data_IF_535604839541
#
_entry.id   IF_535604839541
#
_cell.length_a   1.000
_cell.length_b   1.000
_cell.length_c   1.000
_cell.angle_alpha   90.00
_cell.angle_beta   90.00
_cell.angle_gamma   90.00
#
_symmetry.space_group_name_H-M   'P 1'
#
loop_
_entity.id
_entity.type
_entity.pdbx_description
1 polymer ?
#
# COMPACT_ATOMS: atom_id res chain seq x y z
N UNK A 1 9.77 -9.18 14.44
CA UNK A 1 9.07 -7.88 14.45
C UNK A 1 7.04 -8.35 13.31
N UNK A 2 6.42 -7.59 13.65
CA UNK A 2 5.17 -7.72 13.10
C UNK A 2 5.09 -6.74 11.90
N UNK A 3 4.96 -7.43 10.58
CA UNK A 3 4.59 -6.98 9.45
C UNK A 3 3.91 -5.58 9.21
N UNK A 4 3.80 -4.42 8.60
CA UNK A 4 3.23 -3.51 8.15
C UNK A 4 2.80 -3.81 6.52
N UNK A 5 1.23 -3.56 6.26
CA UNK A 5 1.68 -2.96 4.89
C UNK A 5 0.97 -1.98 4.24
N UNK A 6 1.84 -2.03 3.35
CA UNK A 6 2.48 -0.33 2.38
C UNK A 6 1.35 -0.16 1.83
N UNK A 7 0.38 0.95 1.71
CA UNK A 7 -0.71 1.22 0.87
C UNK A 7 0.15 2.52 -0.29
N UNK A 8 -0.57 3.24 -1.50
CA UNK A 8 -0.28 3.81 -2.24
C UNK A 8 0.46 5.22 -1.77
N UNK A 9 -1.19 5.33 -0.55
CA UNK A 9 -0.59 6.49 0.01
C UNK A 9 0.67 7.00 0.72
N UNK A 10 1.53 5.63 1.11
CA UNK A 10 2.69 5.74 1.90
C UNK A 10 3.55 5.99 0.63
N UNK A 11 3.64 5.14 -0.46
CA UNK A 11 4.35 5.78 -1.32
C UNK A 11 4.28 7.35 -2.02
N UNK A 12 3.59 7.04 -2.23
CA UNK A 12 3.02 8.74 -2.68
C UNK A 12 3.59 9.97 -1.48
N UNK A 13 3.76 9.80 -0.31
CA UNK A 13 3.94 10.53 0.38
C UNK A 13 5.46 10.49 0.54
N UNK A 14 6.22 9.23 0.19
CA UNK A 14 7.97 9.37 0.37
C UNK A 14 8.13 9.94 -1.30
N UNK A 15 7.64 9.95 -2.07
CA UNK A 15 7.73 10.43 -3.23
C UNK A 15 7.86 11.72 -3.68
N UNK A 16 7.11 12.21 -2.64
CA UNK A 16 6.75 13.97 -3.08
C UNK A 16 6.90 14.54 -1.49
N UNK A 17 8.00 15.46 -1.93
CA UNK A 17 8.48 16.15 -0.63
C UNK A 17 6.89 16.91 0.03
N UNK A 18 6.32 17.37 -1.22
CA UNK A 18 5.53 18.55 -0.64
C UNK A 18 4.03 17.58 -0.14
N UNK A 19 4.00 16.52 0.01
CA UNK A 19 2.75 15.89 0.44
C UNK A 19 3.05 16.11 2.31
N UNK A 20 1.55 16.39 2.70
CA UNK A 20 1.56 16.56 4.22
C UNK A 20 1.86 15.65 5.09
N UNK A 21 1.76 14.88 4.33
CA UNK A 21 2.29 13.04 5.48
C UNK A 21 3.89 12.83 5.12
N UNK A 22 4.48 13.47 4.29
CA UNK A 22 5.45 13.27 3.87
C UNK A 22 6.64 13.05 5.08
N UNK A 23 7.00 14.27 5.60
CA UNK A 23 7.87 13.72 7.12
C UNK A 23 7.82 12.73 7.67
N UNK A 24 6.08 12.25 7.89
CA UNK A 24 5.93 10.81 9.14
C UNK A 24 6.43 10.03 8.01
N UNK A 25 5.72 9.36 7.08
CA UNK A 25 6.74 8.23 6.67
C UNK A 25 7.53 8.68 6.17
N UNK A 26 8.54 9.20 5.95
CA UNK A 26 9.91 9.53 6.12
C UNK A 26 10.47 8.91 7.44
N UNK A 27 10.17 9.45 8.54
CA UNK A 27 10.80 9.06 10.08
C UNK A 27 9.93 7.61 10.13
N UNK A 28 8.66 7.37 9.84
CA UNK A 28 8.54 5.77 9.75
C UNK A 28 9.76 4.89 9.29
N UNK A 29 10.10 5.47 8.00
CA UNK A 29 11.42 4.58 7.52
C UNK A 29 12.09 4.91 7.59
N UNK A 30 12.83 5.61 8.85
CA UNK A 30 13.90 5.77 9.23
C UNK A 30 14.22 4.87 10.67
N UNK A 31 12.87 4.98 11.43
CA UNK A 31 12.92 4.77 12.93
C UNK A 31 12.15 3.01 12.93
N UNK A 32 11.72 2.68 11.82
CA UNK A 32 11.01 1.21 12.27
C UNK A 32 12.02 -0.18 11.28
N UNK A 33 12.43 -1.10 11.80
CA UNK A 33 12.93 -2.13 11.02
C UNK A 33 11.64 -3.22 10.69
N UNK A 34 10.22 -3.02 10.77
CA UNK A 34 9.07 -3.34 10.42
C UNK A 34 9.44 -3.98 8.91
N UNK A 35 8.89 -5.41 8.57
CA UNK A 35 8.89 -6.06 7.20
C UNK A 35 7.96 -5.00 6.84
N UNK A 36 7.92 -4.87 5.24
CA UNK A 36 6.65 -4.33 4.73
C UNK A 36 5.95 -5.27 4.06
N UNK A 37 4.35 -5.50 3.49
CA UNK A 37 3.80 -6.15 2.95
C UNK A 37 3.38 -5.26 1.93
N UNK A 38 3.02 -5.52 0.20
CA UNK A 38 2.44 -4.50 -0.52
C UNK A 38 1.72 -5.32 -1.99
N UNK A 39 1.62 -5.14 -2.13
CA UNK A 39 0.76 -6.06 -3.86
C UNK A 39 1.14 -5.02 -4.90
N UNK A 40 0.95 -5.95 -5.94
CA UNK A 40 1.46 -5.61 -7.60
C UNK A 40 0.45 -4.37 -7.90
N UNK A 41 -0.66 -4.88 -7.34
CA UNK A 41 -2.24 -3.68 -7.67
C UNK A 41 -1.75 -2.29 -7.21
N UNK A 42 -1.27 -2.36 -5.14
CA UNK A 42 -0.90 -0.81 -4.98
C UNK A 42 0.24 -0.52 -5.84
N UNK A 43 1.06 -0.96 -5.99
CA UNK A 43 2.11 -0.50 -7.20
C UNK A 43 2.34 0.06 -8.30
N UNK A 44 0.84 -0.67 -9.43
CA UNK A 44 0.38 -0.51 -10.09
C UNK A 44 -0.33 1.04 -10.11
N UNK A 45 -0.93 1.41 -8.89
CA UNK A 45 -1.54 2.65 -8.72
C UNK A 45 -0.36 3.53 -8.41
N UNK A 46 0.90 3.44 -7.77
CA UNK A 46 1.42 4.18 -7.50
C UNK A 46 2.48 4.61 -8.87
N UNK A 47 2.35 3.38 -9.68
CA UNK A 47 3.19 3.67 -10.91
C UNK A 47 2.18 4.82 -11.63
N UNK A 48 0.72 4.62 -11.46
CA UNK A 48 0.19 5.25 -12.48
C UNK A 48 -0.07 6.75 -12.04
N UNK A 49 0.32 7.15 -10.85
CA UNK A 49 0.59 8.11 -9.99
C UNK A 49 2.10 9.37 -10.52
N UNK A 50 2.74 8.33 -11.33
CA UNK A 50 4.17 8.55 -11.65
C UNK A 50 4.48 9.00 -13.18
N UNK A 51 3.17 8.46 -13.84
CA UNK A 51 3.47 8.15 -15.06
C UNK A 51 3.92 9.81 -16.04
N UNK A 52 4.16 10.67 -15.75
CA UNK A 52 4.65 11.64 -16.29
C UNK A 52 5.77 11.56 -16.38
N UNK A 53 6.15 12.57 -17.60
CA UNK A 53 7.74 11.81 -17.95
C UNK A 53 8.77 12.26 -17.14
N UNK A 54 8.72 13.16 -16.66
CA UNK A 54 9.68 13.51 -15.40
C UNK A 54 9.54 12.83 -13.67
N UNK A 55 8.52 12.02 -13.92
CA UNK A 55 8.04 11.32 -12.37
C UNK A 55 8.33 9.85 -12.49
N UNK A 56 8.48 8.96 -13.83
CA UNK A 56 8.60 7.70 -14.06
C UNK A 56 9.88 7.35 -13.47
N UNK A 57 10.61 7.87 -13.74
CA UNK A 57 12.37 6.97 -12.86
C UNK A 57 11.79 7.65 -11.64
N UNK A 58 11.62 7.71 -10.79
CA UNK A 58 11.25 8.07 -9.19
C UNK A 58 10.44 6.22 -9.17
N UNK A 59 9.43 6.15 -9.92
CA UNK A 59 8.79 4.87 -9.58
C UNK A 59 9.35 4.06 -10.00
N UNK A 60 10.48 3.35 -10.96
CA UNK A 60 11.07 2.65 -11.39
C UNK A 60 12.59 2.31 -10.19
N UNK A 61 12.99 3.75 -9.81
CA UNK A 61 13.92 3.26 -8.55
C UNK A 61 13.38 2.85 -7.29
N UNK A 62 12.27 3.21 -6.77
CA UNK A 62 11.17 2.82 -5.80
C UNK A 62 11.12 1.31 -5.97
N UNK A 63 10.48 0.82 -7.10
CA UNK A 63 10.03 -0.56 -7.18
C UNK A 63 11.82 -1.10 -7.07
N UNK A 64 12.83 -1.27 -7.76
CA UNK A 64 14.09 -2.02 -7.67
C UNK A 64 14.54 -1.75 -6.16
N UNK A 65 14.57 -0.75 -5.59
CA UNK A 65 14.28 -0.68 -3.92
C UNK A 65 13.93 -1.68 -2.86
N UNK A 66 12.50 -2.21 -3.59
CA UNK A 66 11.74 -2.73 -2.67
C UNK A 66 12.19 -4.29 -3.48
N UNK A 67 12.37 -4.43 -4.48
CA UNK A 67 12.65 -6.19 -4.95
C UNK A 67 13.87 -6.66 -4.09
N UNK A 68 14.85 -5.52 -4.33
CA UNK A 68 16.37 -5.93 -3.16
C UNK A 68 16.24 -5.95 -1.97
N UNK A 69 15.29 -5.66 -1.28
CA UNK A 69 15.17 -5.32 -0.08
C UNK A 69 14.66 -6.85 0.65
N UNK A 70 15.56 -7.31 1.48
CA UNK A 70 15.18 -8.60 2.25
C UNK A 70 13.29 -8.12 3.05
N UNK A 71 13.33 -6.76 3.48
CA UNK A 71 12.50 -6.77 3.99
C UNK A 71 10.81 -6.42 3.60
N UNK A 72 11.02 -6.33 1.94
CA UNK A 72 9.94 -5.89 1.64
C UNK A 72 9.56 -7.34 0.83
N UNK A 73 8.41 -7.66 1.05
CA UNK A 73 6.90 -8.50 0.47
C UNK A 73 6.31 -7.87 -0.57
N UNK A 74 6.26 -8.11 -1.95
CA UNK A 74 5.66 -7.88 -3.12
C UNK A 74 4.34 -9.20 -2.84
N UNK A 75 3.20 -8.96 -3.02
CA UNK A 75 2.56 -10.25 -3.15
C UNK A 75 2.08 -10.05 -4.94
N UNK A 76 2.51 -10.79 -5.89
CA UNK A 76 2.18 -10.66 -7.08
C UNK A 76 0.94 -10.89 -7.43
N UNK A 77 0.30 -9.98 -8.43
CA UNK A 77 -0.69 -10.52 -9.21
C UNK A 77 -1.58 -12.19 -9.53
N UNK A 78 -2.44 -11.96 -8.98
CA UNK A 78 -2.99 -13.68 -9.43
C UNK A 78 -4.48 -13.31 -9.75
N UNK A 79 -5.21 -14.45 -10.22
CA UNK A 79 -6.62 -14.82 -10.23
C UNK A 79 -6.88 -14.27 -8.80
N UNK A 80 -6.70 -15.54 -7.89
CA UNK A 80 -7.52 -15.75 -6.35
C UNK A 80 -7.36 -14.57 -6.08
N UNK A 81 -6.58 -13.60 -5.74
CA UNK A 81 -6.95 -12.42 -4.53
C UNK A 81 -7.07 -11.60 -5.86
N UNK A 82 -7.59 -11.20 -7.19
CA UNK A 82 -8.10 -10.19 -7.62
C UNK A 82 -9.61 -10.29 -7.83
N UNK A 83 -10.14 -12.12 -7.54
CA UNK A 83 -11.63 -12.44 -7.22
C UNK A 83 -12.08 -12.37 -5.92
N UNK A 84 -10.84 -12.66 -5.30
CA UNK A 84 -11.45 -12.15 -3.71
C UNK A 84 -11.56 -10.46 -3.15
N UNK A 85 -10.61 -9.99 -4.01
CA UNK A 85 -10.85 -8.38 -4.11
C UNK A 85 -12.52 -7.93 -4.59
N UNK A 86 -12.81 -8.44 -5.32
CA UNK A 86 -13.96 -7.91 -6.58
C UNK A 86 -15.30 -8.67 -5.40
N UNK A 87 -15.31 -9.67 -4.85
CA UNK A 87 -16.05 -10.27 -3.76
C UNK A 87 -16.00 -9.53 -2.78
N UNK A 88 -15.35 -8.69 -1.86
CA UNK A 88 -15.50 -7.82 -0.80
C UNK A 88 -16.04 -6.46 -1.26
N UNK A 89 -15.95 -5.62 -2.29
CA UNK A 89 -16.40 -4.96 -3.26
C UNK A 89 -17.79 -5.24 -3.31
N UNK A 90 -18.40 -6.63 -4.15
CA UNK A 90 -19.73 -6.86 -4.12
C UNK A 90 -20.18 -6.70 -2.85
N UNK A 91 -19.92 -7.16 -1.57
CA UNK A 91 -20.27 -7.34 -0.28
C UNK A 91 -20.19 -6.30 0.24
N UNK A 92 -19.86 -5.07 -0.03
CA UNK A 92 -19.87 -3.82 0.58
C UNK A 92 -20.70 -2.98 -0.44
N UNK A 93 -21.58 -2.55 -0.68
CA UNK A 93 -22.21 -1.95 -1.68
C UNK A 93 -22.18 -0.35 -0.58
N UNK A 94 -22.30 -0.94 0.57
CA UNK A 94 -22.28 0.94 1.59
C UNK A 94 -20.98 1.38 1.29
N UNK A 95 -20.10 1.06 1.15
CA UNK A 95 -18.69 2.39 1.22
C UNK A 95 -18.41 2.00 -0.16
N UNK A 96 -17.59 3.44 0.10
CA UNK A 96 -16.95 3.85 -1.41
C UNK A 96 -15.33 3.08 -1.74
N UNK A 97 -14.91 1.84 -0.99
CA UNK A 97 -13.89 1.31 -1.32
C UNK A 97 -13.83 1.07 -2.72
N UNK A 98 -12.47 1.63 -3.29
CA UNK A 98 -11.78 1.23 -4.29
C UNK A 98 -11.52 -0.38 -4.35
N UNK A 99 -11.58 -0.88 -5.52
CA UNK A 99 -11.29 -2.35 -5.59
C UNK A 99 -9.56 -2.42 -4.97
N UNK A 100 -9.18 -1.60 -5.56
CA UNK A 100 -7.54 -1.71 -5.26
C UNK A 100 -7.52 -1.94 -3.77
N UNK A 101 -8.33 -1.02 -2.92
CA UNK A 101 -8.15 -0.72 -1.65
C UNK A 101 -8.79 -2.49 -0.87
N UNK A 102 -10.15 -3.14 -1.51
CA UNK A 102 -10.52 -4.68 -1.47
C UNK A 102 -9.55 -5.29 -1.35
N UNK A 103 -9.00 -5.56 -2.68
CA UNK A 103 -7.81 -6.29 -2.52
C UNK A 103 -6.67 -6.32 -1.75
N UNK A 104 -6.17 -5.27 -1.15
CA UNK A 104 -5.28 -4.93 -0.25
C UNK A 104 -5.77 -5.14 0.91
N UNK A 105 -7.00 -5.09 1.33
CA UNK A 105 -7.91 -5.91 2.87
C UNK A 105 -7.85 -7.55 2.61
N UNK A 106 -7.95 -8.10 1.12
CA UNK A 106 -7.62 -9.46 0.97
C UNK A 106 -6.81 -9.92 1.90
N UNK A 107 -5.83 -9.47 1.10
CA UNK A 107 -4.47 -9.37 1.24
C UNK A 107 -3.63 -9.34 2.79
N UNK A 108 -3.73 -8.59 3.13
CA UNK A 108 -3.75 -8.12 4.73
C UNK A 108 -4.39 -9.05 5.38
N UNK A 109 -5.72 -9.75 5.49
CA UNK A 109 -6.05 -10.71 5.92
C UNK A 109 -5.53 -12.50 5.50
N UNK A 110 -5.16 -12.66 4.49
CA UNK A 110 -4.10 -13.39 4.35
C UNK A 110 -2.68 -13.28 5.30
N UNK A 111 -1.98 -12.15 5.34
CA UNK A 111 -0.72 -12.14 5.59
C UNK A 111 -0.99 -12.37 7.02
N UNK A 112 -2.25 -11.95 7.76
CA UNK A 112 -2.56 -11.61 9.64
C UNK A 112 -1.99 -10.19 9.95
N UNK A 113 -1.79 -9.39 8.72
CA UNK A 113 -1.61 -7.86 9.26
C UNK A 113 -2.66 -7.02 9.73
N UNK A 114 -2.66 -6.07 10.49
CA UNK A 114 -3.54 -5.60 11.08
C UNK A 114 -3.72 -3.85 10.92
N UNK A 115 -2.01 -3.30 10.60
CA UNK A 115 -1.44 -2.18 10.54
C UNK A 115 -1.12 -1.92 8.89
N UNK A 116 -1.61 -0.39 8.43
CA UNK A 116 -1.08 -0.36 7.21
C UNK A 116 -0.17 1.09 7.20
N UNK A 117 0.34 1.39 6.90
CA UNK A 117 1.06 2.76 6.05
C UNK A 117 0.74 3.11 5.44
N UNK A 118 -0.83 4.10 5.97
CA UNK A 118 -1.93 5.08 5.22
C UNK A 118 -2.35 5.86 5.68
N UNK A 119 -2.98 6.72 5.41
CA UNK A 119 -3.57 8.20 6.15
C UNK A 119 -5.20 7.82 5.36
N UNK A 120 -5.37 6.90 4.66
CA UNK A 120 -6.84 6.95 4.13
C UNK A 120 -7.81 5.33 5.16
N UNK A 121 -8.85 6.89 5.69
CA UNK A 121 -10.03 6.46 6.09
C UNK A 121 -10.61 4.91 5.39
N UNK A 122 -10.45 4.49 4.97
CA UNK A 122 -11.00 3.57 4.11
C UNK A 122 -10.40 2.04 5.40
N UNK A 123 -8.87 2.11 5.62
CA UNK A 123 -8.62 1.06 6.00
C UNK A 123 -9.02 0.84 7.47
N UNK A 124 -9.59 1.97 8.25
CA UNK A 124 -10.04 2.20 9.46
C UNK A 124 -11.60 1.65 9.31
N UNK A 125 -12.41 1.71 8.47
CA UNK A 125 -13.38 1.23 8.32
C UNK A 125 -13.45 -0.25 8.03
N UNK A 126 -12.24 -0.72 7.47
CA UNK A 126 -12.22 -2.15 7.43
C UNK A 126 -11.73 -3.03 8.65
N UNK A 127 -11.61 -1.97 9.55
CA UNK A 127 -11.00 -2.81 10.85
C UNK A 127 -9.33 -2.76 10.89
N UNK A 128 -9.05 -2.27 10.00
CA UNK A 128 -7.38 -2.15 10.29
C UNK A 128 -6.65 -0.49 11.25
N UNK A 129 -5.70 -0.64 11.14
CA UNK A 129 -4.94 0.56 11.78
C UNK A 129 -4.12 1.33 11.18
N UNK A 130 -4.73 2.54 10.35
CA UNK A 130 -4.03 3.63 9.69
C UNK A 130 -2.93 4.07 11.00
N UNK A 131 -1.62 4.02 10.47
CA UNK A 131 -0.47 4.57 11.00
C UNK A 131 0.20 5.94 10.61
N UNK A 132 -0.59 6.29 9.63
CA UNK A 132 -0.35 7.53 8.76
C UNK A 132 -1.25 9.01 9.17
N UNK A 133 -2.33 8.62 10.21
CA UNK A 133 -3.19 9.97 10.03
C UNK A 133 -2.87 10.97 11.66
#
# INVERSE_FOLDING_TARGET
MTPVFADAFYFFALLNEKDAAHETAKLFSFQTDAPYVTTAWVLTEVADGCSAVDRRSAFLELLELLRESSDAKIIPSSEELFERGVELFRQRPDKDWPLTDCISFAAMKDEGITEALTGDHHFEQAGFRALLQ
#
